data_IF_781262613704
#
_entry.id   IF_781262613704
#
_cell.length_a   1.000
_cell.length_b   1.000
_cell.length_c   1.000
_cell.angle_alpha   90.00
_cell.angle_beta   90.00
_cell.angle_gamma   90.00
#
_symmetry.space_group_name_H-M   'P 1'
#
loop_
_entity.id
_entity.type
_entity.pdbx_description
1 polymer ?
#
# COMPACT_ATOMS: atom_id res chain seq x y z
N UNK A 1 -17.00 -3.79 -19.60
CA UNK A 1 -16.73 -3.69 -18.24
C UNK A 1 -15.54 -2.62 -18.63
N UNK A 2 -14.16 -2.86 -19.24
CA UNK A 2 -13.34 -2.10 -19.43
C UNK A 2 -13.31 -0.42 -19.68
N UNK A 3 -14.15 0.03 -20.89
CA UNK A 3 -15.10 1.19 -20.79
C UNK A 3 -15.46 2.26 -19.31
N UNK A 4 -16.27 0.82 -18.27
CA UNK A 4 -16.76 1.53 -17.24
C UNK A 4 -15.21 1.74 -16.29
N UNK A 5 -14.92 1.17 -16.58
CA UNK A 5 -12.91 1.43 -15.60
C UNK A 5 -12.35 2.33 -15.60
N UNK A 6 -12.23 2.66 -16.97
CA UNK A 6 -11.71 4.15 -18.05
C UNK A 6 -12.11 4.93 -17.01
N UNK A 7 -13.86 4.74 -17.13
CA UNK A 7 -14.49 6.21 -16.36
C UNK A 7 -14.26 6.41 -15.34
N UNK A 8 -13.99 5.45 -14.37
CA UNK A 8 -13.61 5.39 -13.23
C UNK A 8 -12.30 5.84 -12.88
N UNK A 9 -11.08 5.36 -13.50
CA UNK A 9 -9.91 5.70 -13.16
C UNK A 9 -9.91 7.15 -13.83
N UNK A 10 -10.51 7.78 -14.56
CA UNK A 10 -10.49 9.31 -14.63
C UNK A 10 -11.46 9.85 -14.13
N UNK A 11 -12.48 9.23 -13.37
CA UNK A 11 -12.81 10.46 -12.25
C UNK A 11 -12.19 10.05 -10.94
N UNK A 12 -11.73 9.11 -10.74
CA UNK A 12 -10.61 9.21 -9.24
C UNK A 12 -9.30 9.87 -9.68
N UNK A 13 -9.07 10.12 -10.40
CA UNK A 13 -7.97 11.07 -11.05
C UNK A 13 -7.95 12.57 -10.94
N UNK A 14 -9.45 12.99 -11.74
CA UNK A 14 -9.52 14.36 -11.52
C UNK A 14 -10.27 14.94 -10.08
N UNK A 15 -10.87 13.95 -9.28
CA UNK A 15 -11.10 13.66 -8.23
C UNK A 15 -9.97 14.22 -6.82
N UNK A 16 -8.93 13.27 -7.60
CA UNK A 16 -7.87 13.79 -6.33
C UNK A 16 -6.94 14.54 -7.05
N UNK A 17 -7.31 15.34 -7.95
CA UNK A 17 -6.32 16.59 -8.46
C UNK A 17 -7.92 17.58 -8.11
N UNK A 18 -8.52 17.41 -7.42
CA UNK A 18 -9.41 18.50 -7.01
C UNK A 18 -10.39 19.41 -7.98
N UNK A 19 -10.92 18.44 -9.35
CA UNK A 19 -11.47 19.30 -10.15
C UNK A 19 -12.69 18.63 -10.38
N UNK A 20 -13.42 18.01 -9.46
CA UNK A 20 -14.38 17.56 -9.85
C UNK A 20 -15.11 17.02 -7.96
N UNK A 21 -16.33 17.35 -7.95
CA UNK A 21 -17.23 16.52 -6.74
C UNK A 21 -16.75 15.23 -6.55
N UNK A 22 -16.73 14.99 -5.39
CA UNK A 22 -16.75 13.67 -5.14
C UNK A 22 -18.43 12.74 -5.13
N UNK A 23 -18.90 12.26 -5.67
CA UNK A 23 -20.35 11.79 -6.08
C UNK A 23 -21.32 12.94 -5.70
N UNK A 24 -20.67 13.84 -6.55
CA UNK A 24 -21.68 15.11 -6.48
C UNK A 24 -21.89 16.32 -5.20
N UNK A 25 -21.55 15.69 -4.04
CA UNK A 25 -21.32 15.74 -2.79
C UNK A 25 -20.07 16.60 -2.15
N UNK A 26 -19.38 16.13 -2.27
CA UNK A 26 -18.38 16.84 -1.66
C UNK A 26 -16.89 17.78 -2.42
N UNK A 27 -16.60 18.44 -2.32
CA UNK A 27 -15.47 18.76 -3.00
C UNK A 27 -14.44 18.91 -2.38
N UNK A 28 -13.35 18.33 -2.52
CA UNK A 28 -11.92 17.77 -2.05
C UNK A 28 -11.10 18.93 -2.74
N UNK A 29 -10.33 19.72 -1.97
CA UNK A 29 -9.15 20.58 -2.44
C UNK A 29 -8.01 20.10 -2.52
N UNK A 30 -7.08 20.63 -2.97
CA UNK A 30 -5.83 19.63 -3.43
C UNK A 30 -4.80 19.66 -1.39
N UNK A 31 -5.75 20.92 -0.76
CA UNK A 31 -5.26 22.00 0.67
C UNK A 31 -5.68 20.46 1.92
N UNK A 32 -7.56 20.08 0.88
CA UNK A 32 -7.80 19.17 2.22
C UNK A 32 -7.77 17.83 1.63
N UNK A 33 -6.81 17.36 0.82
CA UNK A 33 -6.51 15.71 0.61
C UNK A 33 -5.24 15.73 1.10
N UNK A 34 -4.46 17.01 1.53
CA UNK A 34 -3.09 16.97 2.52
C UNK A 34 -3.39 16.65 3.83
N UNK A 35 -4.41 16.89 4.22
CA UNK A 35 -5.05 17.00 5.48
C UNK A 35 -5.91 15.17 6.21
N UNK A 36 -5.64 14.82 4.98
CA UNK A 36 -6.57 13.55 4.99
C UNK A 36 -5.86 12.50 6.11
N UNK A 37 -6.22 12.26 6.91
CA UNK A 37 -5.64 11.50 8.14
C UNK A 37 -4.55 9.69 7.67
N UNK A 38 -4.63 9.76 6.16
CA UNK A 38 -4.04 8.50 5.51
C UNK A 38 -2.79 9.55 4.76
N UNK A 39 -2.72 10.43 4.57
CA UNK A 39 -2.16 11.31 3.86
C UNK A 39 -0.22 11.26 4.82
N UNK A 40 -0.37 10.55 5.40
CA UNK A 40 1.46 10.78 6.52
C UNK A 40 2.91 10.36 5.15
N UNK A 41 3.08 11.69 5.21
CA UNK A 41 4.14 11.75 4.28
C UNK A 41 5.41 9.94 4.26
N UNK A 42 5.53 10.03 5.14
CA UNK A 42 6.38 8.51 4.98
C UNK A 42 5.79 7.04 4.35
N UNK A 43 3.97 6.79 4.78
CA UNK A 43 3.12 6.01 3.99
C UNK A 43 3.02 6.22 2.36
N UNK A 44 2.73 7.34 2.51
CA UNK A 44 2.63 8.33 0.75
C UNK A 44 3.59 7.59 0.21
N UNK A 45 5.48 8.01 0.46
CA UNK A 45 6.44 8.09 -0.23
C UNK A 45 6.32 6.63 -0.65
N UNK A 46 6.21 5.06 0.40
CA UNK A 46 6.27 4.15 0.01
C UNK A 46 4.75 3.75 -0.89
N UNK A 47 3.61 4.10 -0.35
CA UNK A 47 2.89 3.73 -1.39
C UNK A 47 3.00 4.50 -2.90
N UNK A 48 4.09 5.73 -3.22
CA UNK A 48 3.70 6.17 -4.08
C UNK A 48 5.37 5.43 -5.05
N UNK A 49 6.09 4.95 -4.45
CA UNK A 49 6.99 3.90 -4.52
C UNK A 49 6.51 2.77 -5.63
N UNK A 50 5.78 2.10 -4.68
CA UNK A 50 4.83 0.98 -5.16
C UNK A 50 4.03 1.26 -6.43
N UNK A 51 3.36 2.16 -6.36
CA UNK A 51 2.57 3.12 -7.71
C UNK A 51 3.58 3.50 -8.93
N UNK A 52 4.59 3.89 -8.56
CA UNK A 52 5.67 4.21 -9.44
C UNK A 52 6.55 2.74 -10.07
N UNK A 53 6.80 1.76 -9.55
CA UNK A 53 7.20 0.50 -10.24
C UNK A 53 6.01 0.06 -10.87
N UNK A 54 5.04 -0.40 -10.07
CA UNK A 54 4.19 -0.56 -11.24
C UNK A 54 3.79 -0.17 -12.92
N UNK A 55 3.68 1.09 -12.50
CA UNK A 55 3.80 1.86 -13.48
C UNK A 55 4.64 2.28 -14.47
N UNK A 56 5.62 1.84 -14.26
CA UNK A 56 6.70 1.21 -14.65
C UNK A 56 7.17 0.08 -15.76
N UNK A 57 6.60 -0.92 -15.02
CA UNK A 57 5.95 -1.93 -15.46
C UNK A 57 5.12 -2.59 -16.54
N UNK A 58 4.43 -1.42 -16.83
CA UNK A 58 3.33 -1.51 -17.70
C UNK A 58 3.15 -1.44 -18.98
N UNK A 59 4.07 -0.46 -19.29
CA UNK A 59 4.42 -0.23 -20.51
C UNK A 59 5.06 -1.17 -21.68
N UNK A 60 6.23 -2.15 -20.48
CA UNK A 60 6.54 -3.05 -21.72
C UNK A 60 5.92 -4.18 -21.86
N UNK A 61 4.43 -4.28 -21.43
CA UNK A 61 3.42 -5.45 -21.56
C UNK A 61 2.62 -4.51 -22.83
N UNK A 62 2.40 -3.27 -22.65
CA UNK A 62 1.59 -2.65 -23.65
C UNK A 62 2.17 -2.90 -25.22
N UNK A 63 4.04 -2.68 -25.21
CA UNK A 63 4.18 -2.48 -26.44
C UNK A 63 4.17 -4.07 -27.26
N UNK A 64 4.91 -4.88 -26.19
CA UNK A 64 5.12 -6.54 -26.91
C UNK A 64 4.18 -7.42 -26.98
N UNK A 65 3.16 -7.11 -26.55
CA UNK A 65 1.85 -7.82 -26.71
C UNK A 65 1.21 -7.61 -27.76
N UNK A 66 1.07 -8.92 -28.82
CA UNK A 66 0.55 -8.74 -29.95
C UNK A 66 -1.36 -9.14 -30.44
N UNK A 67 -1.54 -9.84 -29.33
CA UNK A 67 -2.70 -11.09 -28.86
C UNK A 67 -3.51 -10.41 -27.65
N UNK A 68 -4.78 -10.08 -28.01
CA UNK A 68 -5.54 -10.15 -26.01
C UNK A 68 -4.95 -11.45 -25.20
N UNK A 69 -5.09 -12.57 -25.54
CA UNK A 69 -4.55 -13.56 -24.84
C UNK A 69 -2.98 -13.53 -24.17
N UNK A 70 -1.94 -13.16 -25.01
CA UNK A 70 -0.90 -12.95 -24.55
C UNK A 70 -1.08 -11.72 -23.31
N UNK A 71 -1.85 -10.56 -24.05
CA UNK A 71 -2.17 -9.31 -23.08
C UNK A 71 -2.12 -9.40 -21.86
N UNK A 72 -3.34 -9.92 -21.69
CA UNK A 72 -3.78 -10.31 -20.63
C UNK A 72 -2.77 -11.53 -19.86
N UNK A 73 -2.32 -12.67 -20.34
CA UNK A 73 -1.34 -13.20 -19.64
C UNK A 73 -0.30 -12.43 -19.03
N UNK A 74 0.37 -11.64 -19.85
CA UNK A 74 1.51 -11.09 -19.01
C UNK A 74 0.87 -9.88 -17.64
N UNK A 75 -0.30 -9.42 -18.02
CA UNK A 75 -0.59 -8.43 -17.47
C UNK A 75 -0.94 -9.20 -16.42
N UNK A 76 -1.73 -10.29 -16.42
CA UNK A 76 -2.07 -10.90 -15.11
C UNK A 76 -0.79 -11.81 -14.25
N UNK A 77 0.39 -12.40 -14.88
CA UNK A 77 2.07 -12.52 -13.81
C UNK A 77 1.98 -11.06 -13.97
N UNK A 78 2.14 -9.77 -14.24
CA UNK A 78 2.99 -8.39 -13.31
C UNK A 78 2.18 -7.91 -12.56
N UNK A 79 0.41 -8.53 -12.30
CA UNK A 79 -0.29 -7.98 -11.38
C UNK A 79 0.06 -9.02 -10.03
N UNK A 80 0.38 -10.30 -10.30
CA UNK A 80 0.67 -11.63 -9.75
C UNK A 80 1.70 -10.99 -8.86
N UNK A 81 2.89 -10.75 -9.54
CA UNK A 81 4.38 -10.33 -9.07
C UNK A 81 3.99 -9.29 -8.25
N UNK A 82 3.28 -7.78 -8.68
CA UNK A 82 3.48 -6.77 -7.81
C UNK A 82 2.81 -7.18 -6.94
N UNK A 83 1.33 -8.33 -6.25
CA UNK A 83 1.03 -8.67 -5.25
C UNK A 83 1.81 -9.28 -4.32
N UNK A 84 2.43 -9.94 -4.89
CA UNK A 84 3.67 -10.62 -3.71
C UNK A 84 5.16 -9.92 -3.32
N UNK A 85 4.69 -8.65 -4.16
CA UNK A 85 6.32 -7.78 -4.18
C UNK A 85 5.46 -6.88 -2.84
N UNK A 86 4.51 -7.05 -2.79
CA UNK A 86 3.21 -5.70 -1.62
C UNK A 86 2.68 -6.36 -0.52
N UNK A 87 3.35 -7.61 -0.39
CA UNK A 87 3.10 -8.87 1.03
C UNK A 87 4.42 -8.62 1.71
N UNK A 88 5.57 -8.30 0.75
CA UNK A 88 7.38 -8.05 1.20
C UNK A 88 7.42 -7.12 1.97
N UNK A 89 6.52 -5.76 1.04
CA UNK A 89 7.13 -4.40 1.06
C UNK A 89 5.88 -3.96 1.40
N UNK A 90 4.83 -4.05 2.33
CA UNK A 90 3.65 -3.47 2.43
C UNK A 90 3.42 -1.28 2.46
N UNK A 91 2.49 -0.98 1.48
CA UNK A 91 2.40 0.16 1.48
C UNK A 91 2.37 1.08 2.20
N UNK A 92 1.34 0.58 3.78
CA UNK A 92 1.21 1.27 4.96
C UNK A 92 2.91 1.18 5.84
N UNK A 93 4.23 0.69 5.43
CA UNK A 93 4.77 0.34 6.13
C UNK A 93 4.96 -0.59 7.12
N UNK A 94 3.75 -1.01 7.26
CA UNK A 94 3.59 -2.05 8.06
C UNK A 94 4.36 -3.45 7.76
N UNK A 95 5.51 -3.48 9.01
CA UNK A 95 6.74 -4.72 8.33
C UNK A 95 6.12 -5.55 8.22
N UNK A 96 5.97 -6.76 7.45
CA UNK A 96 5.47 -7.89 6.85
C UNK A 96 6.31 -9.06 8.20
N UNK A 97 5.77 -9.13 8.89
CA UNK A 97 6.54 -10.00 10.51
C UNK A 97 5.79 -11.74 9.35
N UNK A 98 7.33 -12.18 8.72
CA UNK A 98 6.91 -13.75 7.99
C UNK A 98 6.87 -14.60 9.79
N UNK A 99 6.63 -14.25 10.87
CA UNK A 99 6.60 -14.61 12.11
C UNK A 99 5.43 -15.11 12.67
N UNK A 100 4.25 -13.67 12.51
CA UNK A 100 2.79 -13.75 12.99
C UNK A 100 1.65 -14.69 12.06
N UNK A 101 2.24 -15.55 11.05
CA UNK A 101 1.41 -16.35 10.57
C UNK A 101 1.72 -17.86 10.45
N UNK A 102 2.56 -18.33 11.49
CA UNK A 102 3.01 -19.67 11.70
C UNK A 102 2.11 -19.36 13.25
N UNK A 103 1.24 -20.10 12.84
CA UNK A 103 0.66 -20.37 13.76
C UNK A 103 1.08 -22.52 14.27
N UNK A 104 2.13 -22.28 15.34
CA UNK A 104 2.48 -23.67 15.75
C UNK A 104 1.67 -24.32 16.20
N UNK A 105 0.93 -25.18 15.84
CA UNK A 105 0.28 -26.48 16.40
C UNK A 105 0.55 -26.35 18.03
N UNK A 106 -0.35 -26.02 18.77
CA UNK A 106 0.28 -26.31 20.51
C UNK A 106 0.09 -27.61 20.54
N UNK A 107 1.56 -28.72 20.49
CA UNK A 107 2.21 -29.84 20.58
C UNK A 107 2.59 -30.18 21.69
N UNK A 108 1.96 -29.60 22.94
CA UNK A 108 2.33 -29.65 24.23
C UNK A 108 1.18 -29.85 25.09
N UNK A 109 -0.08 -30.12 24.87
CA UNK A 109 -0.95 -30.61 26.11
C UNK A 109 -0.73 -31.88 26.77
N UNK A 110 0.10 -30.97 28.17
CA UNK A 110 0.30 -32.42 29.14
C UNK A 110 -0.34 -32.82 29.76
N UNK A 111 -1.29 -33.96 29.68
CA UNK A 111 -2.68 -33.96 30.92
C UNK A 111 -2.40 -33.69 32.02
N UNK A 112 -3.27 -33.19 32.69
CA UNK A 112 -3.78 -33.09 34.04
C UNK A 112 -5.11 -33.00 34.13
N UNK A 113 -5.78 -34.04 34.79
CA UNK A 113 -7.23 -34.36 35.77
C UNK A 113 -8.43 -33.41 35.77
N UNK A 114 -9.23 -33.71 35.34
CA UNK A 114 -10.59 -33.00 35.84
C UNK A 114 -10.94 -32.37 37.26
N UNK A 115 -11.46 -31.93 37.62
CA UNK A 115 -11.84 -31.67 38.62
C UNK A 115 -13.19 -30.22 38.89
N UNK A 116 -14.43 -30.63 38.51
CA UNK A 116 -15.26 -29.90 39.36
C UNK A 116 -15.35 -28.46 39.97
N UNK A 117 -15.99 -27.90 39.83
CA UNK A 117 -17.02 -26.98 40.68
C UNK A 117 -16.53 -25.33 41.04
N UNK A 118 -17.49 -24.56 40.24
CA UNK A 118 -17.64 -23.43 41.44
C UNK A 118 -17.04 -21.46 42.10
N UNK A 119 -18.29 -20.62 41.77
CA UNK A 119 -17.84 -19.58 42.33
C UNK A 119 -17.23 -18.25 41.73
N UNK A 120 -18.13 -17.03 41.79
CA UNK A 120 -18.07 -15.40 41.60
C UNK A 120 -17.07 -15.23 42.58
N UNK A 121 -17.01 -13.48 42.13
CA UNK A 121 -16.74 -12.40 43.10
C UNK A 121 -14.85 -11.66 42.90
N UNK A 122 -15.21 -10.63 42.56
CA UNK A 122 -14.19 -9.62 43.01
C UNK A 122 -12.93 -9.09 43.84
N UNK A 123 -12.62 -7.86 43.88
CA UNK A 123 -11.83 -7.21 44.44
C UNK A 123 -10.46 -7.88 45.01
N UNK A 124 -9.55 -7.13 45.69
CA UNK A 124 -8.95 -5.51 45.30
C UNK A 124 -7.90 -5.57 45.67
N UNK A 125 -6.75 -4.54 45.64
CA UNK A 125 -5.43 -4.15 46.40
C UNK A 125 -4.40 -5.17 46.70
N UNK A 126 -2.77 -4.84 47.11
CA UNK A 126 -2.30 -4.44 47.80
C UNK A 126 -0.87 -4.72 46.87
N UNK A 127 0.10 -3.35 46.52
CA UNK A 127 1.33 -2.94 47.38
C UNK A 127 2.30 -4.06 47.70
N UNK A 128 3.61 -4.11 46.99
CA UNK A 128 4.75 -4.23 47.51
C UNK A 128 5.97 -4.10 46.52
N UNK A 129 6.59 -3.67 46.60
CA UNK A 129 7.88 -2.93 46.23
C UNK A 129 8.44 -3.06 47.84
N UNK A 130 9.73 -3.25 48.06
CA UNK A 130 10.68 -2.39 46.94
C UNK A 130 12.21 -4.01 47.34
N UNK A 131 13.33 -3.26 46.36
CA UNK A 131 14.74 -3.54 46.51
C UNK A 131 15.18 -4.83 46.17
N UNK A 132 16.33 -4.85 45.29
CA UNK A 132 17.88 -5.13 45.72
C UNK A 132 18.86 -4.69 45.13
N UNK A 133 20.05 -3.25 45.05
CA UNK A 133 20.74 -3.06 44.40
C UNK A 133 21.76 -4.36 43.90
N UNK A 134 22.87 -4.11 42.78
CA UNK A 134 23.80 -4.17 42.93
C UNK A 134 24.61 -3.91 41.39
N UNK A 135 25.43 -2.71 41.17
CA UNK A 135 26.57 -3.27 40.46
C UNK A 135 28.02 -3.48 40.63
N UNK A 136 29.15 -4.16 40.30
CA UNK A 136 29.74 -2.84 39.61
C UNK A 136 30.91 -3.59 38.20
N UNK A 137 30.67 -2.92 36.93
CA UNK A 137 31.98 -2.41 36.40
C UNK A 137 33.12 -3.18 35.90
N UNK A 138 33.26 -2.98 34.69
CA UNK A 138 34.84 -2.90 34.07
C UNK A 138 36.01 -3.90 33.63
N UNK A 139 36.38 -4.34 32.39
CA UNK A 139 37.30 -4.87 31.79
C UNK A 139 37.57 -4.26 30.52
N UNK A 140 38.40 -3.72 30.08
CA UNK A 140 39.33 -3.12 28.99
C UNK A 140 40.81 -3.77 27.97
N UNK A 141 40.55 -4.03 26.91
CA UNK A 141 41.68 -4.81 26.40
C UNK A 141 41.43 -5.08 24.93
N UNK A 142 41.68 -4.90 24.14
CA UNK A 142 42.71 -3.93 22.87
C UNK A 142 43.77 -4.72 21.97
N UNK A 143 43.63 -4.86 20.75
CA UNK A 143 44.81 -5.22 19.70
C UNK A 143 43.97 -5.90 18.44
N UNK A 144 44.25 -5.53 17.37
CA UNK A 144 45.25 -4.80 16.92
C UNK A 144 44.92 -4.58 15.25
N UNK A 145 45.28 -3.40 14.44
CA UNK A 145 45.19 -3.26 13.05
C UNK A 145 45.95 -4.04 11.95
N UNK A 146 44.91 -4.14 11.14
CA UNK A 146 46.17 -4.66 9.47
C UNK A 146 45.23 -4.35 8.38
N UNK A 147 45.55 -3.19 7.87
CA UNK A 147 45.61 -2.20 6.10
C UNK A 147 45.87 -2.96 5.12
N UNK A 148 45.73 -3.06 4.22
CA UNK A 148 46.45 -2.05 3.07
C UNK A 148 45.36 -1.41 2.39
N UNK A 149 46.23 -0.13 1.59
CA UNK A 149 45.69 0.64 0.73
C UNK A 149 45.65 0.50 -0.49
N UNK A 150 44.97 1.32 -1.00
CA UNK A 150 44.82 1.90 -2.64
C UNK A 150 44.12 1.66 -3.70
N UNK A 151 43.11 2.01 -3.97
CA UNK A 151 42.74 3.00 -5.40
C UNK A 151 42.02 3.80 -5.28
N UNK A 152 42.32 5.03 -5.48
CA UNK A 152 42.15 6.03 -5.97
C UNK A 152 40.12 6.58 -6.91
N UNK A 153 39.67 7.55 -6.03
CA UNK A 153 38.78 8.27 -7.05
C UNK A 153 37.37 7.65 -7.64
N UNK A 154 36.43 7.53 -7.15
CA UNK A 154 35.08 8.11 -6.87
C UNK A 154 34.23 8.76 -5.42
N UNK A 155 34.55 9.86 -5.96
CA UNK A 155 33.38 10.87 -4.44
C UNK A 155 32.21 10.33 -5.81
N UNK A 156 31.15 9.37 -4.92
CA UNK A 156 29.60 9.00 -4.84
C UNK A 156 29.37 10.07 -3.76
N UNK A 157 28.62 10.68 -4.40
CA UNK A 157 27.89 11.59 -3.71
C UNK A 157 27.05 10.49 -2.75
N UNK A 158 26.91 10.42 -1.84
CA UNK A 158 26.29 9.20 -1.08
C UNK A 158 24.98 9.94 -1.08
N UNK A 159 24.06 9.82 -1.74
CA UNK A 159 22.55 9.91 -1.82
C UNK A 159 21.82 9.30 -1.22
N UNK A 160 21.16 10.13 -0.10
CA UNK A 160 20.67 8.98 1.20
C UNK A 160 20.12 7.89 0.29
N UNK A 161 20.52 6.98 0.56
CA UNK A 161 19.38 5.62 0.12
C UNK A 161 18.07 5.84 0.68
N UNK A 162 17.05 5.46 -0.43
CA UNK A 162 15.71 5.56 0.20
C UNK A 162 15.20 4.01 0.58
N UNK A 163 15.73 3.60 1.20
CA UNK A 163 15.84 2.36 1.83
C UNK A 163 14.33 1.57 1.66
N UNK A 164 13.45 2.49 1.10
CA UNK A 164 12.10 1.71 0.54
C UNK A 164 12.16 0.89 -0.75
N UNK A 165 13.61 0.87 -1.43
CA UNK A 165 13.68 0.01 -3.02
C UNK A 165 14.91 -0.94 -2.55
N UNK A 166 15.38 -0.78 -1.69
CA UNK A 166 15.98 -2.26 -1.31
C UNK A 166 15.61 -3.89 -1.27
N UNK A 167 15.23 -4.49 -2.27
CA UNK A 167 14.89 -5.93 -2.51
C UNK A 167 15.63 -6.94 -1.55
N UNK A 168 15.51 -7.84 -1.07
CA UNK A 168 15.78 -8.73 -0.21
C UNK A 168 16.85 -9.52 -0.87
N UNK A 169 17.66 -10.18 -0.58
CA UNK A 169 18.25 -10.97 -1.53
C UNK A 169 17.72 -12.34 -1.57
N UNK A 170 17.62 -12.29 -2.71
CA UNK A 170 17.23 -13.72 -3.99
C UNK A 170 15.81 -13.08 -4.62
N UNK A 171 15.25 -12.14 -3.82
CA UNK A 171 14.14 -11.48 -4.42
C UNK A 171 14.43 -11.07 -6.22
N UNK A 172 13.51 -11.62 -6.60
CA UNK A 172 13.80 -11.05 -8.26
C UNK A 172 12.11 -11.25 -9.02
N UNK A 173 11.85 -10.88 -9.76
CA UNK A 173 10.89 -10.47 -10.63
C UNK A 173 11.12 -10.66 -12.12
N UNK A 174 9.73 -10.98 -12.75
CA UNK A 174 10.22 -11.50 -14.09
C UNK A 174 9.47 -9.99 -14.74
N UNK A 175 8.41 -9.30 -14.54
CA UNK A 175 7.86 -8.37 -15.09
C UNK A 175 8.10 -7.09 -14.40
N UNK A 176 7.52 -7.54 -13.18
CA UNK A 176 7.49 -6.12 -12.13
C UNK A 176 9.10 -5.84 -12.29
N UNK A 177 9.21 -4.23 -12.53
CA UNK A 177 10.27 -3.52 -12.86
C UNK A 177 10.69 -2.85 -10.93
N UNK A 178 11.68 -2.91 -10.36
CA UNK A 178 12.04 -2.60 -9.16
C UNK A 178 13.16 -1.90 -9.44
N UNK A 179 13.72 -0.98 -10.06
CA UNK A 179 14.96 0.51 -9.77
C UNK A 179 14.97 0.59 -8.88
N UNK A 180 16.26 0.86 -8.87
CA UNK A 180 17.04 1.62 -7.37
C UNK A 180 16.07 3.17 -8.02
N UNK A 181 15.46 4.07 -6.95
CA UNK A 181 15.27 5.24 -7.12
C UNK A 181 16.01 6.17 -6.57
N UNK A 182 16.54 7.56 -7.42
CA UNK A 182 16.93 8.45 -6.94
C UNK A 182 16.42 9.25 -6.35
N UNK A 183 15.05 8.95 -6.27
CA UNK A 183 14.44 10.78 -5.07
C UNK A 183 13.25 9.79 -4.52
N UNK A 184 12.44 10.54 -3.94
CA UNK A 184 11.20 9.43 -3.18
C UNK A 184 9.99 10.34 -4.06
N UNK A 185 9.30 9.53 -4.89
CA UNK A 185 7.81 10.01 -5.62
C UNK A 185 6.84 10.87 -5.02
N UNK A 186 6.53 12.13 -5.70
CA UNK A 186 5.45 12.98 -5.18
C UNK A 186 4.10 11.69 -5.34
N UNK A 187 3.23 11.41 -4.51
CA UNK A 187 1.99 10.89 -4.44
C UNK A 187 1.08 11.59 -5.48
N UNK A 188 0.85 12.43 -5.40
CA UNK A 188 -0.35 12.83 -6.70
C UNK A 188 0.06 12.64 -7.81
N UNK A 189 1.35 13.05 -8.27
CA UNK A 189 1.89 12.97 -9.19
C UNK A 189 1.67 11.23 -9.71
N UNK A 190 1.86 10.86 -9.60
CA UNK A 190 2.42 9.24 -9.49
C UNK A 190 0.93 8.66 -9.40
N UNK A 191 0.00 8.87 -8.56
CA UNK A 191 -1.05 8.65 -8.73
C UNK A 191 -1.84 8.82 -9.79
N UNK A 192 -2.10 10.23 -10.26
CA UNK A 192 -2.47 10.59 -11.33
C UNK A 192 -1.38 9.89 -12.43
N UNK A 193 -0.57 9.58 -13.66
CA UNK A 193 -0.01 9.23 -13.86
C UNK A 193 -0.17 7.66 -14.16
N UNK A 194 -0.49 6.73 -13.28
CA UNK A 194 -0.42 5.38 -12.81
C UNK A 194 -1.93 5.34 -13.70
N UNK A 195 -3.16 6.13 -13.25
CA UNK A 195 -4.48 6.03 -13.63
C UNK A 195 -4.56 6.36 -15.05
N UNK A 196 -3.66 7.10 -15.79
CA UNK A 196 -3.35 7.39 -17.37
C UNK A 196 -2.50 6.03 -17.97
N UNK A 197 -1.87 5.72 -17.14
CA UNK A 197 -1.38 4.19 -17.99
C UNK A 197 -2.15 3.45 -17.88
N UNK A 198 -2.87 3.02 -16.69
CA UNK A 198 -3.72 1.85 -16.66
C UNK A 198 -5.37 2.26 -17.51
N UNK A 199 -5.58 3.12 -17.89
CA UNK A 199 -6.63 3.79 -19.03
C UNK A 199 -5.62 3.40 -20.38
N UNK A 200 -4.35 3.27 -20.72
CA UNK A 200 -3.90 3.17 -21.95
C UNK A 200 -3.78 1.43 -21.75
N UNK A 201 -3.66 0.95 -20.87
CA UNK A 201 -3.79 -0.03 -20.35
C UNK A 201 -5.37 -0.99 -20.89
N UNK A 202 -6.14 -0.38 -20.16
CA UNK A 202 -7.71 -0.94 -20.83
C UNK A 202 -8.22 -0.66 -22.36
N UNK A 203 -7.51 0.99 -23.03
CA UNK A 203 -7.18 0.91 -24.41
C UNK A 203 -6.87 0.14 -25.00
N UNK A 204 -5.65 -0.41 -24.81
CA UNK A 204 -4.98 -1.39 -25.69
C UNK A 204 -6.14 -2.71 -25.92
N UNK A 205 -6.15 -2.75 -24.15
CA UNK A 205 -7.50 -4.33 -24.72
C UNK A 205 -8.31 -4.09 -25.43
N UNK A 206 -9.10 -3.37 -25.85
CA UNK A 206 -10.54 -2.49 -26.20
C UNK A 206 -9.76 -2.86 -28.02
N UNK A 207 -8.52 -1.67 -28.19
CA UNK A 207 -8.20 -2.07 -29.76
C UNK A 207 -7.68 -4.00 -30.16
N UNK A 208 -6.95 -4.25 -29.04
CA UNK A 208 -6.48 -5.71 -29.73
C UNK A 208 -7.66 -6.38 -29.64
N UNK A 209 -9.19 -6.36 -28.89
CA UNK A 209 -10.37 -7.13 -29.39
C UNK A 209 -10.83 -6.37 -30.42
N UNK A 210 -10.69 -6.59 -31.69
CA UNK A 210 -11.55 -6.12 -32.89
C UNK A 210 -12.21 -6.43 -33.06
N UNK A 211 -12.51 -7.73 -33.04
CA UNK A 211 -14.14 -8.70 -33.21
C UNK A 211 -14.72 -9.22 -32.19
N UNK A 212 -16.00 -9.23 -31.94
CA UNK A 212 -16.69 -9.79 -30.86
C UNK A 212 -16.12 -11.83 -30.81
N UNK A 213 -15.89 -12.03 -31.79
CA UNK A 213 -15.61 -13.57 -32.07
C UNK A 213 -13.99 -13.76 -31.40
N UNK A 214 -13.52 -12.93 -30.75
CA UNK A 214 -12.03 -13.28 -30.03
C UNK A 214 -12.43 -13.31 -28.69
N UNK A 215 -13.40 -12.98 -28.21
CA UNK A 215 -14.04 -13.28 -26.78
C UNK A 215 -14.91 -14.29 -26.10
N UNK A 216 -13.90 -15.10 -26.33
CA UNK A 216 -14.09 -16.35 -25.51
C UNK A 216 -14.21 -16.79 -24.13
N UNK A 217 -14.56 -17.74 -23.64
CA UNK A 217 -14.91 -17.89 -21.98
C UNK A 217 -13.32 -17.93 -21.18
N UNK A 218 -12.22 -18.09 -21.71
CA UNK A 218 -11.28 -18.20 -21.12
C UNK A 218 -10.65 -16.67 -21.18
N UNK A 219 -11.04 -15.68 -22.56
CA UNK A 219 -10.64 -14.93 -22.35
C UNK A 219 -10.81 -13.59 -21.62
N UNK A 220 -12.48 -14.05 -21.02
CA UNK A 220 -13.11 -13.15 -20.38
C UNK A 220 -12.58 -13.44 -18.98
N UNK A 221 -12.21 -14.64 -18.24
CA UNK A 221 -11.73 -14.95 -17.40
C UNK A 221 -10.30 -14.14 -16.83
N UNK A 222 -9.79 -14.55 -17.90
CA UNK A 222 -8.41 -13.65 -17.66
C UNK A 222 -8.24 -12.46 -17.06
N UNK A 223 -9.34 -11.47 -18.17
CA UNK A 223 -9.88 -10.25 -18.06
C UNK A 223 -10.29 -9.91 -16.68
N UNK A 224 -11.05 -10.82 -16.44
CA UNK A 224 -12.09 -10.52 -15.29
C UNK A 224 -11.35 -10.93 -13.95
N UNK A 225 -9.95 -11.61 -14.25
CA UNK A 225 -8.47 -11.69 -12.74
C UNK A 225 -8.05 -10.14 -12.82
N UNK A 226 -7.58 -10.01 -14.03
CA UNK A 226 -6.71 -9.20 -13.53
C UNK A 226 -8.37 -7.42 -13.62
N UNK A 227 -8.92 -7.43 -14.04
CA UNK A 227 -9.93 -6.64 -13.38
C UNK A 227 -9.85 -6.25 -12.27
N UNK A 228 -9.66 -7.68 -11.31
CA UNK A 228 -10.37 -7.45 -9.80
C UNK A 228 -9.02 -7.44 -8.87
N UNK A 229 -7.90 -7.86 -10.03
CA UNK A 229 -6.39 -7.44 -8.90
C UNK A 229 -6.33 -6.03 -8.93
N UNK A 230 -6.69 -5.26 -10.34
CA UNK A 230 -6.61 -3.92 -10.38
C UNK A 230 -7.62 -2.75 -9.82
N UNK A 231 -9.11 -3.04 -9.29
CA UNK A 231 -9.40 -2.86 -8.93
C UNK A 231 -9.05 -3.03 -7.01
N UNK A 232 -8.60 -4.26 -6.74
CA UNK A 232 -8.30 -3.95 -5.76
C UNK A 232 -6.72 -2.88 -5.31
N UNK A 233 -6.08 -2.93 -6.00
CA UNK A 233 -4.58 -2.46 -6.02
C UNK A 233 -4.91 -0.70 -6.06
N UNK A 234 -5.89 -0.59 -7.12
CA UNK A 234 -5.93 1.03 -7.25
C UNK A 234 -7.71 1.79 -6.62
N UNK A 235 -8.47 0.86 -6.96
CA UNK A 235 -9.89 1.47 -7.08
C UNK A 235 -10.42 1.65 -5.52
N UNK A 236 -10.74 0.37 -4.91
CA UNK A 236 -10.54 0.22 -3.48
C UNK A 236 -10.36 0.81 -2.61
N UNK A 237 -8.99 1.45 -3.02
CA UNK A 237 -8.07 1.99 -1.54
C UNK A 237 -8.93 3.09 -1.86
N UNK A 238 -8.49 3.67 -2.97
CA UNK A 238 -8.83 5.69 -2.94
C UNK A 238 -10.38 5.73 -2.64
N UNK A 239 -11.30 4.40 -2.90
CA UNK A 239 -12.84 5.13 -2.87
C UNK A 239 -13.05 4.80 -1.63
N UNK A 240 -12.15 3.97 -0.69
CA UNK A 240 -12.63 4.14 0.56
C UNK A 240 -11.73 5.61 1.48
N UNK A 241 -11.11 5.99 0.80
CA UNK A 241 -10.13 6.77 1.76
C UNK A 241 -11.60 8.42 1.12
N UNK A 242 -11.82 8.61 0.18
CA UNK A 242 -12.35 9.77 0.22
C UNK A 242 -13.74 9.53 0.53
N UNK A 243 -14.41 7.89 0.77
CA UNK A 243 -15.91 7.74 1.76
C UNK A 243 -15.91 7.94 3.10
N UNK A 244 -14.55 7.55 4.05
CA UNK A 244 -14.22 8.06 5.06
C UNK A 244 -13.75 9.76 5.14
N UNK A 245 -13.41 10.24 4.60
CA UNK A 245 -13.19 11.52 4.47
C UNK A 245 -14.41 12.19 4.46
N UNK A 246 -14.94 11.68 3.17
CA UNK A 246 -16.09 12.61 3.24
C UNK A 246 -17.41 12.32 4.44
N UNK A 247 -17.68 10.94 4.98
CA UNK A 247 -18.05 10.78 5.94
C UNK A 247 -17.73 11.96 7.38
N UNK A 248 -16.42 12.28 7.48
CA UNK A 248 -15.58 12.79 8.49
C UNK A 248 -16.07 14.38 8.16
N UNK A 249 -15.94 14.76 6.84
CA UNK A 249 -16.88 16.39 6.51
C UNK A 249 -18.30 16.56 7.14
N UNK A 250 -19.04 15.29 6.44
CA UNK A 250 -20.63 15.49 6.90
C UNK A 250 -20.42 15.22 8.42
N UNK A 251 -20.02 14.71 9.49
CA UNK A 251 -20.40 14.78 10.57
C UNK A 251 -19.86 16.32 11.24
N UNK A 252 -18.37 16.36 10.53
CA UNK A 252 -18.32 17.99 11.52
C UNK A 252 -19.15 19.14 11.10
N UNK A 253 -19.60 19.16 9.71
CA UNK A 253 -21.07 20.18 9.34
C UNK A 253 -22.05 19.79 9.91
N UNK A 254 -22.24 19.07 10.04
CA UNK A 254 -23.53 18.76 10.85
C UNK A 254 -23.35 19.04 12.81
N UNK A 255 -22.45 18.61 13.04
CA UNK A 255 -22.16 19.30 14.57
C UNK A 255 -21.64 20.70 14.45
N UNK A 256 -21.29 21.77 13.26
CA UNK A 256 -21.67 23.22 13.06
C UNK A 256 -22.41 23.54 13.38
N UNK A 257 -23.53 23.03 12.30
CA UNK A 257 -24.91 23.50 12.34
C UNK A 257 -25.63 23.16 13.76
N UNK A 258 -25.20 22.26 14.49
CA UNK A 258 -26.24 22.03 15.53
C UNK A 258 -25.92 23.01 16.77
N UNK A 259 -24.35 23.36 17.06
CA UNK A 259 -24.21 24.51 17.49
C UNK A 259 -23.88 25.82 17.08
N UNK A 260 -24.09 25.70 16.18
CA UNK A 260 -24.72 27.47 15.83
C UNK A 260 -26.22 27.56 16.04
N UNK A 261 -27.17 26.44 15.81
CA UNK A 261 -28.73 26.21 16.40
C UNK A 261 -29.20 26.56 17.58
N UNK A 262 -28.14 25.16 18.80
CA UNK A 262 -28.32 25.55 19.52
C UNK A 262 -27.76 26.85 20.75
N UNK A 263 -26.73 27.48 19.94
CA UNK A 263 -26.06 28.43 20.40
C UNK A 263 -26.60 29.70 20.48
N UNK A 264 -27.36 29.89 19.44
CA UNK A 264 -28.13 30.95 18.99
C UNK A 264 -29.67 30.73 20.00
N UNK A 265 -29.91 29.58 20.30
CA UNK A 265 -31.30 29.29 20.99
C UNK A 265 -31.10 29.85 22.50
N UNK A 266 -30.01 30.29 22.94
CA UNK A 266 -29.58 30.15 24.47
C UNK A 266 -28.81 31.67 24.78
N UNK A 267 -28.78 32.48 23.73
CA UNK A 267 -28.78 33.58 23.79
C UNK A 267 -29.51 34.54 23.63
#
# INVERSE_FOLDING_TARGET
MATKRISTLDYLRKAHEGRVYWFNTVHFSRADLGRMSYFDPRKLSRRAVNYLLLGLSLPPILDVSSTPSEYLRALNALLLEFEAFQQVHPPDGSSSSTLARARIPQMFKRAAHAGTKVRRTSSATEIGLPMQSSDPSDLKAMAGNITPSATTAAAVSSFPQTESSELLPGEEYSYLLTPSLPFEPDFFETFATLCDVLIDCYTRLISLVSTPSVCTVSLGEMFSKADTKLRKIMVAGVVREFEDASRSSARNEVTGVSRVVLGGLLG
#
